data_IF_859631442497
#
_entry.id   IF_859631442497
#
_cell.length_a   1.000
_cell.length_b   1.000
_cell.length_c   1.000
_cell.angle_alpha   90.00
_cell.angle_beta   90.00
_cell.angle_gamma   90.00
#
_symmetry.space_group_name_H-M   'P 1'
#
loop_
_entity.id
_entity.type
_entity.pdbx_description
1 polymer ?
#
# COMPACT_ATOMS: atom_id res chain seq x y z
N UNK A 1 9.06 -15.72 14.10
CA UNK A 1 8.76 -14.41 13.64
C UNK A 1 9.14 -13.81 12.63
N UNK A 2 9.99 -13.34 12.17
CA UNK A 2 10.55 -12.93 11.18
C UNK A 2 9.39 -12.79 9.58
N UNK A 3 8.79 -14.25 9.77
CA UNK A 3 8.06 -14.65 8.53
C UNK A 3 6.79 -14.25 8.57
N UNK A 4 6.46 -13.86 9.90
CA UNK A 4 5.05 -13.35 9.81
C UNK A 4 4.54 -11.97 9.56
N UNK A 5 5.91 -11.03 9.41
CA UNK A 5 5.73 -9.50 9.41
C UNK A 5 6.04 -9.58 8.23
N UNK A 6 7.24 -10.60 7.49
CA UNK A 6 7.28 -10.62 5.97
C UNK A 6 5.96 -10.59 4.93
N UNK A 7 4.96 -11.44 5.70
CA UNK A 7 3.74 -11.83 5.14
C UNK A 7 3.05 -10.43 5.55
N UNK A 8 2.82 -9.73 6.86
CA UNK A 8 1.96 -8.84 6.95
C UNK A 8 2.60 -7.44 6.05
N UNK A 9 3.88 -7.53 5.87
CA UNK A 9 4.79 -6.57 5.08
C UNK A 9 4.31 -6.52 3.07
N UNK A 10 4.12 -7.59 3.22
CA UNK A 10 3.50 -8.46 1.28
C UNK A 10 2.33 -7.77 1.60
N UNK A 11 1.29 -8.30 2.30
CA UNK A 11 -0.33 -8.05 2.55
C UNK A 11 -0.61 -6.53 2.61
N UNK A 12 0.24 -5.60 3.54
CA UNK A 12 0.26 -4.19 3.41
C UNK A 12 0.46 -4.05 1.95
N UNK A 13 1.54 -3.66 1.02
CA UNK A 13 1.65 -3.72 -0.56
C UNK A 13 0.33 -3.90 -0.82
N UNK A 14 0.12 -5.05 -0.90
CA UNK A 14 -1.57 -5.37 -1.45
C UNK A 14 -1.95 -4.60 -1.17
N UNK A 15 -2.58 -4.10 -0.20
CA UNK A 15 -3.56 -3.33 1.01
C UNK A 15 -3.38 -1.82 0.20
N UNK A 16 -1.68 -1.10 0.30
CA UNK A 16 -1.72 -0.29 -0.56
C UNK A 16 -2.03 -0.33 -1.67
N UNK A 17 -1.61 -1.13 -2.78
CA UNK A 17 -2.24 -0.80 -4.27
C UNK A 17 -3.60 -1.47 -4.70
N UNK A 18 -4.63 -1.81 -3.67
CA UNK A 18 -6.01 -1.74 -3.91
C UNK A 18 -6.23 0.17 -3.37
N UNK A 19 -5.87 0.27 -2.18
CA UNK A 19 -5.81 1.63 -1.85
C UNK A 19 -6.31 2.64 -2.85
N UNK A 20 -4.72 2.63 -3.36
CA UNK A 20 -4.73 3.28 -4.84
C UNK A 20 -5.45 2.95 -6.19
N UNK A 21 -5.85 1.82 -6.42
CA UNK A 21 -6.55 1.28 -7.35
C UNK A 21 -7.92 1.85 -7.02
N UNK A 22 -8.78 1.64 -5.56
CA UNK A 22 -9.90 2.36 -5.44
C UNK A 22 -10.17 4.19 -5.18
N UNK A 23 -8.70 4.80 -5.28
CA UNK A 23 -9.02 6.13 -5.46
C UNK A 23 -8.83 6.58 -7.08
N UNK A 24 -8.20 5.56 -7.85
CA UNK A 24 -8.78 5.70 -9.14
C UNK A 24 -9.71 5.88 -10.03
N UNK A 25 -10.55 4.34 -9.67
CA UNK A 25 -11.99 4.38 -9.54
C UNK A 25 -12.64 5.27 -9.13
N UNK A 26 -12.86 5.87 -7.91
CA UNK A 26 -13.45 7.07 -7.64
C UNK A 26 -13.23 8.63 -8.50
N UNK A 27 -12.70 8.45 -9.56
CA UNK A 27 -12.25 9.90 -10.51
C UNK A 27 -13.66 9.21 -11.47
N UNK A 28 -13.92 8.33 -11.87
CA UNK A 28 -15.16 7.60 -12.55
C UNK A 28 -15.87 8.18 -12.17
N UNK A 29 -16.48 8.03 -10.44
CA UNK A 29 -17.17 8.91 -9.60
C UNK A 29 -17.34 10.12 -9.63
N UNK A 30 -16.74 10.97 -10.07
CA UNK A 30 -16.60 12.32 -10.15
C UNK A 30 -16.68 12.71 -8.45
N UNK A 31 -16.03 12.15 -8.10
CA UNK A 31 -15.27 12.33 -6.60
C UNK A 31 -14.60 13.35 -6.71
N UNK A 32 -14.46 14.18 -5.12
CA UNK A 32 -13.99 15.36 -5.01
C UNK A 32 -12.24 15.05 -5.05
N UNK A 33 -12.03 15.85 -5.65
CA UNK A 33 -10.30 15.89 -5.98
C UNK A 33 -9.55 15.71 -4.92
N UNK A 34 -9.86 16.71 -3.57
CA UNK A 34 -9.09 16.45 -2.51
C UNK A 34 -9.25 15.07 -1.59
N UNK A 35 -10.36 14.69 -2.21
CA UNK A 35 -10.53 13.06 -1.29
C UNK A 35 -9.54 11.92 -1.80
N UNK A 36 -9.70 12.60 -3.40
CA UNK A 36 -9.04 11.17 -3.83
C UNK A 36 -7.25 10.95 -3.67
N UNK A 37 -7.43 12.70 -3.65
CA UNK A 37 -5.23 12.60 -3.21
C UNK A 37 -5.40 12.53 -2.24
N UNK A 38 -6.09 12.58 -0.86
CA UNK A 38 -5.73 12.00 0.40
C UNK A 38 -5.58 9.92 0.49
N UNK A 39 -6.81 9.96 -0.27
CA UNK A 39 -6.88 8.42 -0.52
C UNK A 39 -5.74 7.52 -1.25
N UNK A 40 -5.05 8.44 -2.39
CA UNK A 40 -3.93 8.04 -3.56
C UNK A 40 -2.56 7.95 -2.29
N UNK A 41 -2.56 9.06 -1.34
CA UNK A 41 -1.44 9.65 -0.76
C UNK A 41 -1.32 8.11 0.70
N UNK A 42 -2.73 7.37 1.38
CA UNK A 42 -2.40 6.70 2.31
C UNK A 42 -2.41 5.62 1.56
N UNK A 43 -2.92 5.19 0.14
CA UNK A 43 -2.29 3.83 -0.36
C UNK A 43 -0.50 3.60 -0.50
N UNK A 44 -0.58 5.05 -1.18
CA UNK A 44 1.28 4.72 -1.61
C UNK A 44 1.80 4.89 0.15
N UNK A 45 1.73 5.14 1.30
CA UNK A 45 2.31 5.58 2.42
C UNK A 45 1.98 3.82 2.68
N UNK A 46 0.58 3.11 2.40
CA UNK A 46 0.62 1.30 2.99
C UNK A 46 1.43 0.39 2.25
N UNK A 47 1.84 0.83 0.96
CA UNK A 47 2.87 0.16 0.28
C UNK A 47 4.12 0.32 0.71
N UNK A 48 4.25 1.37 0.98
CA UNK A 48 6.26 2.07 1.28
C UNK A 48 6.61 1.69 2.60
N UNK A 49 5.21 1.68 3.23
CA UNK A 49 5.53 1.02 4.42
C UNK A 49 5.69 -0.41 4.95
N UNK A 50 4.65 -1.51 3.92
CA UNK A 50 4.74 -2.55 3.69
C UNK A 50 5.98 -3.36 2.98
N UNK A 51 6.44 -2.66 2.19
CA UNK A 51 8.18 -2.41 1.94
C UNK A 51 9.17 -2.39 2.77
N UNK A 52 8.91 -1.52 3.22
CA UNK A 52 10.24 -1.42 4.05
C UNK A 52 10.05 -2.44 5.55
N UNK A 53 8.73 -2.85 5.94
CA UNK A 53 8.78 -4.23 6.95
C UNK A 53 9.28 -5.45 6.10
N UNK A 54 9.11 -5.60 4.84
CA UNK A 54 9.26 -6.85 4.01
C UNK A 54 10.89 -6.61 3.81
N UNK A 55 11.53 -5.60 3.36
CA UNK A 55 12.63 -5.44 3.39
C UNK A 55 13.87 -5.79 4.93
N UNK A 56 12.90 -5.23 5.67
CA UNK A 56 13.51 -5.46 7.47
C UNK A 56 13.44 -6.99 7.69
N UNK A 57 12.41 -7.51 7.13
CA UNK A 57 11.93 -9.10 7.58
C UNK A 57 12.78 -10.09 6.83
N UNK A 58 12.30 -9.72 5.18
CA UNK A 58 13.53 -10.58 4.24
C UNK A 58 14.95 -10.56 4.38
N UNK A 59 15.48 -11.63 4.16
CA UNK A 59 16.49 -11.73 3.88
C UNK A 59 16.71 -11.23 2.15
N UNK A 60 17.48 -10.28 2.25
CA UNK A 60 18.17 -9.63 0.54
C UNK A 60 17.39 -11.24 0.13
N UNK A 61 16.81 -11.23 -1.09
CA UNK A 61 17.43 -12.02 -2.53
C UNK A 61 17.88 -11.22 -3.36
N UNK A 62 19.28 -10.96 -3.03
CA UNK A 62 19.62 -10.51 -4.24
C UNK A 62 19.72 -11.53 -5.67
#
# INVERSE_FOLDING_TARGET
MKGAFFILGRTLQIVGMGTVLIAFLSFFKQQDMGGMMKTTLIGVVEFYVGYYIVDVTGEKTE
#
